data_IF_392414704703
#
_entry.id   IF_392414704703
#
_cell.length_a   1.000
_cell.length_b   1.000
_cell.length_c   1.000
_cell.angle_alpha   90.00
_cell.angle_beta   90.00
_cell.angle_gamma   90.00
#
_symmetry.space_group_name_H-M   'P 1'
#
loop_
_entity.id
_entity.type
_entity.pdbx_description
1 polymer ?
#
# COMPACT_ATOMS: atom_id res chain seq x y z
N UNK A 1 35.30 -50.76 72.33
CA UNK A 1 36.20 -50.78 71.90
C UNK A 1 36.32 -50.09 70.45
N UNK A 2 36.53 -48.84 70.15
CA UNK A 2 36.18 -48.17 69.23
C UNK A 2 37.33 -48.02 68.21
N UNK A 3 37.31 -48.17 67.14
CA UNK A 3 38.87 -47.57 66.05
C UNK A 3 37.52 -46.14 65.28
N UNK A 4 38.04 -45.66 65.51
CA UNK A 4 38.05 -44.55 64.22
C UNK A 4 39.58 -44.33 63.60
N UNK A 5 39.25 -44.26 62.29
CA UNK A 5 40.05 -43.99 61.49
C UNK A 5 40.69 -42.38 61.52
N UNK A 6 41.87 -41.82 61.88
CA UNK A 6 42.14 -40.68 61.76
C UNK A 6 42.61 -39.84 60.27
N UNK A 7 41.65 -39.74 59.72
CA UNK A 7 41.95 -38.96 58.53
C UNK A 7 43.07 -38.32 58.29
N UNK A 8 44.11 -37.56 58.13
CA UNK A 8 45.22 -36.64 58.12
C UNK A 8 44.40 -35.71 57.56
N UNK A 9 44.98 -34.43 58.13
CA UNK A 9 44.49 -33.15 58.46
C UNK A 9 44.98 -32.96 56.80
N UNK A 10 46.08 -33.50 56.17
CA UNK A 10 46.87 -33.61 55.05
C UNK A 10 45.66 -33.93 53.64
N UNK A 11 44.82 -34.44 53.70
CA UNK A 11 43.73 -35.01 52.69
C UNK A 11 42.52 -33.98 52.87
N UNK A 12 42.25 -33.00 54.21
CA UNK A 12 41.26 -32.10 54.00
C UNK A 12 41.98 -30.90 52.94
N UNK A 13 43.01 -30.12 53.32
CA UNK A 13 43.85 -29.63 52.56
C UNK A 13 43.70 -29.70 51.18
N UNK A 14 43.98 -31.04 50.62
CA UNK A 14 43.86 -31.23 49.28
C UNK A 14 42.66 -31.60 48.36
N UNK A 15 41.77 -31.96 49.40
CA UNK A 15 40.08 -31.86 48.99
C UNK A 15 39.67 -30.52 48.62
N UNK A 16 40.41 -29.07 49.42
CA UNK A 16 39.76 -27.61 49.83
C UNK A 16 40.54 -27.13 48.21
N UNK A 17 41.57 -28.16 47.90
CA UNK A 17 42.18 -27.16 46.55
C UNK A 17 42.00 -27.97 45.39
N UNK A 18 41.09 -29.15 45.16
CA UNK A 18 40.81 -29.81 44.40
C UNK A 18 39.28 -29.30 43.91
N UNK A 19 38.88 -28.73 45.09
CA UNK A 19 37.19 -28.15 45.47
C UNK A 19 37.85 -26.62 44.06
N UNK A 20 38.63 -26.25 44.88
CA UNK A 20 38.43 -24.51 44.32
C UNK A 20 38.96 -24.71 42.70
N UNK A 21 40.12 -26.01 42.99
CA UNK A 21 40.34 -25.74 40.77
C UNK A 21 39.18 -26.01 39.97
N UNK A 22 38.71 -26.97 40.65
CA UNK A 22 37.20 -27.24 40.09
C UNK A 22 35.88 -26.42 39.46
N UNK A 23 36.18 -25.24 40.42
CA UNK A 23 34.76 -24.73 40.50
C UNK A 23 35.13 -23.43 39.58
N UNK A 24 37.17 -23.32 39.83
CA UNK A 24 37.60 -22.22 38.94
C UNK A 24 37.44 -23.06 37.58
N UNK A 25 37.99 -24.19 37.18
CA UNK A 25 37.56 -24.70 35.66
C UNK A 25 36.00 -24.56 35.54
N UNK A 26 35.41 -24.82 36.19
CA UNK A 26 33.67 -24.93 36.10
C UNK A 26 33.24 -23.48 35.52
N UNK A 27 33.96 -22.43 35.98
CA UNK A 27 33.39 -20.92 36.33
C UNK A 27 34.48 -20.57 34.42
N UNK A 28 35.75 -21.09 34.13
CA UNK A 28 36.48 -20.62 33.30
C UNK A 28 35.41 -21.58 31.69
N UNK A 29 34.92 -22.73 31.93
CA UNK A 29 34.18 -23.36 30.54
C UNK A 29 32.81 -22.51 30.95
N UNK A 30 32.37 -22.12 31.96
CA UNK A 30 30.67 -21.47 31.70
C UNK A 30 31.14 -19.40 30.62
N UNK A 31 32.50 -19.58 31.59
CA UNK A 31 32.90 -17.85 30.51
C UNK A 31 33.44 -18.18 29.03
N UNK A 32 33.76 -19.37 28.36
CA UNK A 32 34.04 -20.19 27.69
C UNK A 32 32.66 -20.29 26.50
N UNK A 33 31.74 -20.77 27.32
CA UNK A 33 30.15 -21.03 26.56
C UNK A 33 29.74 -19.67 26.23
N UNK A 34 30.11 -18.90 26.85
CA UNK A 34 29.32 -17.57 26.29
C UNK A 34 29.86 -16.75 25.40
N UNK A 35 29.90 -17.33 24.48
CA UNK A 35 31.01 -16.65 23.32
C UNK A 35 30.23 -17.16 21.97
N UNK A 36 29.36 -17.90 22.38
CA UNK A 36 28.20 -18.32 20.93
C UNK A 36 27.92 -17.80 20.36
N UNK A 37 27.80 -16.48 19.32
CA UNK A 37 27.65 -16.02 18.31
C UNK A 37 26.00 -15.69 18.23
N UNK A 38 25.68 -14.39 19.08
CA UNK A 38 24.72 -13.59 19.32
C UNK A 38 24.43 -12.66 17.37
N UNK A 39 23.87 -13.88 16.47
CA UNK A 39 24.15 -13.74 15.36
C UNK A 39 22.76 -12.92 14.40
N UNK A 40 22.68 -12.92 13.51
CA UNK A 40 22.06 -12.46 12.56
C UNK A 40 20.08 -13.20 12.56
N UNK A 41 19.98 -14.12 12.98
CA UNK A 41 18.36 -14.98 13.20
C UNK A 41 17.81 -14.03 13.44
N UNK A 42 17.77 -12.86 14.65
CA UNK A 42 16.81 -12.00 15.65
C UNK A 42 16.30 -10.85 14.26
N UNK A 43 16.86 -10.25 13.18
CA UNK A 43 16.64 -9.84 12.13
C UNK A 43 15.80 -10.16 11.17
N UNK A 44 16.06 -11.91 10.89
CA UNK A 44 14.67 -12.43 10.22
C UNK A 44 13.49 -12.37 10.95
N UNK A 45 13.47 -12.70 12.43
CA UNK A 45 11.86 -13.07 13.06
C UNK A 45 11.16 -11.05 12.84
N UNK A 46 12.13 -10.18 12.35
CA UNK A 46 11.58 -8.53 12.51
C UNK A 46 11.55 -8.07 11.17
N UNK A 47 11.52 -9.06 10.29
CA UNK A 47 11.26 -8.52 8.72
C UNK A 47 10.14 -8.03 8.49
N UNK A 48 9.27 -9.48 8.71
CA UNK A 48 7.94 -9.37 8.40
C UNK A 48 7.03 -8.05 9.26
N UNK A 49 7.44 -7.86 10.60
CA UNK A 49 6.93 -6.68 11.14
C UNK A 49 6.89 -5.68 10.93
N UNK A 50 8.46 -5.47 10.07
CA UNK A 50 9.08 -3.89 9.45
C UNK A 50 8.00 -3.82 8.23
N UNK A 51 8.02 -4.67 7.48
CA UNK A 51 7.31 -4.64 6.35
C UNK A 51 5.65 -3.99 6.97
N UNK A 52 4.93 -4.94 7.27
CA UNK A 52 3.59 -4.28 7.56
C UNK A 52 3.67 -3.12 8.04
N UNK A 53 4.54 -2.19 9.18
CA UNK A 53 4.64 -1.16 9.58
C UNK A 53 5.02 -0.38 8.52
N UNK A 54 5.62 -0.26 7.61
CA UNK A 54 6.10 0.14 6.09
C UNK A 54 4.76 0.55 5.27
N UNK A 55 4.46 -0.57 5.37
CA UNK A 55 3.49 -0.72 4.41
C UNK A 55 1.94 -0.15 4.87
N UNK A 56 1.20 -0.05 6.12
CA UNK A 56 0.52 0.79 6.72
C UNK A 56 0.78 1.96 6.75
N UNK A 57 1.53 2.47 6.98
CA UNK A 57 2.21 4.25 7.18
C UNK A 57 1.94 4.64 5.78
N UNK A 58 2.45 3.71 4.60
CA UNK A 58 2.02 3.85 2.82
C UNK A 58 0.60 4.15 2.79
N UNK A 59 0.03 2.99 3.23
CA UNK A 59 -1.23 3.26 2.92
C UNK A 59 -2.07 4.47 3.71
N UNK A 60 -1.80 4.63 4.61
CA UNK A 60 -2.54 5.63 5.93
C UNK A 60 -1.91 6.95 5.10
N UNK A 61 -1.06 6.97 4.56
CA UNK A 61 -0.63 8.38 3.88
C UNK A 61 -1.41 8.57 2.56
N UNK A 62 -1.59 7.53 1.48
CA UNK A 62 -2.72 7.49 0.55
C UNK A 62 -3.73 7.82 1.14
N UNK A 63 -4.68 7.05 2.06
CA UNK A 63 -6.10 7.37 1.93
C UNK A 63 -6.14 8.89 2.65
N UNK A 64 -4.72 9.38 3.34
CA UNK A 64 -4.74 10.66 4.32
C UNK A 64 -4.91 11.90 2.93
N UNK A 65 -4.00 11.68 2.44
CA UNK A 65 -4.35 12.72 0.75
C UNK A 65 -5.74 12.62 -0.10
N UNK A 66 -6.08 11.10 0.17
CA UNK A 66 -7.39 11.16 -0.77
C UNK A 66 -8.61 12.18 0.02
N UNK A 67 -8.41 11.75 1.33
CA UNK A 67 -8.67 12.32 2.39
C UNK A 67 -8.96 13.91 2.21
N UNK A 68 -7.75 14.44 2.43
CA UNK A 68 -7.57 16.00 1.92
C UNK A 68 -8.00 16.59 0.57
N UNK A 69 -7.57 15.99 -0.21
CA UNK A 69 -7.71 16.17 -1.94
C UNK A 69 -9.67 16.73 -1.72
N UNK A 70 -10.23 15.85 -0.53
CA UNK A 70 -12.13 15.61 -0.50
C UNK A 70 -12.28 17.39 0.42
N UNK A 71 -11.48 17.23 0.99
CA UNK A 71 -11.41 19.28 1.70
C UNK A 71 -10.50 19.62 1.01
N UNK A 72 -10.16 19.52 -0.34
CA UNK A 72 -9.61 20.73 -0.92
C UNK A 72 -8.16 21.31 -0.37
N UNK A 73 -7.11 20.20 -0.28
CA UNK A 73 -5.95 20.49 0.78
C UNK A 73 -5.13 19.67 -0.18
N UNK A 74 -3.73 20.47 -0.08
CA UNK A 74 -2.53 19.83 -0.71
C UNK A 74 -2.23 18.28 -0.73
N UNK A 75 -1.62 17.45 -1.28
CA UNK A 75 -1.22 16.33 -1.34
C UNK A 75 0.35 16.48 -0.83
N UNK A 76 0.96 15.26 0.48
CA UNK A 76 2.25 15.43 0.33
C UNK A 76 2.65 13.38 0.37
N UNK A 77 3.63 13.67 -0.02
CA UNK A 77 3.92 11.87 -0.40
C UNK A 77 6.04 11.96 0.81
N UNK A 78 5.75 11.34 1.72
CA UNK A 78 7.06 10.54 2.21
C UNK A 78 7.06 9.04 1.60
N UNK A 79 8.54 8.84 1.34
CA UNK A 79 9.32 7.74 0.89
C UNK A 79 10.37 7.20 2.21
N UNK A 80 10.51 6.03 2.29
CA UNK A 80 11.30 5.43 3.24
C UNK A 80 12.92 5.26 2.52
N UNK A 81 13.70 5.93 3.49
CA UNK A 81 14.93 6.50 2.82
C UNK A 81 15.89 5.14 3.93
N UNK A 82 15.91 5.08 5.09
CA UNK A 82 16.50 3.98 5.55
C UNK A 82 15.95 3.23 6.65
N UNK A 83 16.24 1.87 7.35
CA UNK A 83 15.59 1.06 7.65
C UNK A 83 16.46 0.56 8.91
N UNK A 84 16.87 1.16 10.09
CA UNK A 84 18.10 1.29 10.92
C UNK A 84 17.67 0.51 12.46
N UNK A 85 17.28 -0.92 12.49
CA UNK A 85 17.57 -1.19 13.60
C UNK A 85 18.76 -1.43 14.87
N UNK A 86 18.02 -1.12 16.05
CA UNK A 86 19.03 -0.71 17.28
C UNK A 86 18.71 -2.02 17.74
N UNK A 87 19.59 -2.49 18.13
CA UNK A 87 19.82 -3.71 19.39
C UNK A 87 19.84 -3.27 20.60
N UNK A 88 18.80 -3.29 22.19
CA UNK A 88 19.20 -3.11 23.20
C UNK A 88 19.06 -4.37 24.19
N UNK A 89 19.85 -4.15 24.75
CA UNK A 89 20.31 -5.44 25.79
C UNK A 89 20.35 -4.91 26.79
N UNK A 90 18.85 -5.35 27.92
CA UNK A 90 18.87 -5.01 29.48
C UNK A 90 19.15 -5.80 30.40
N UNK A 91 19.67 -5.85 30.80
CA UNK A 91 20.46 -6.83 31.92
C UNK A 91 19.67 -6.26 32.85
N UNK A 92 18.54 -6.68 33.76
CA UNK A 92 17.94 -6.66 34.79
C UNK A 92 18.50 -7.59 35.53
N UNK A 93 19.81 -7.72 35.57
CA UNK A 93 20.13 -8.23 37.08
C UNK A 93 20.31 -7.38 38.41
N UNK A 94 19.28 -7.47 39.43
CA UNK A 94 18.92 -6.19 40.91
C UNK A 94 18.81 -7.85 41.74
N UNK A 95 19.29 -7.67 42.69
CA UNK A 95 18.66 -7.94 43.97
C UNK A 95 17.72 -7.21 44.52
N UNK A 96 16.30 -7.64 44.08
CA UNK A 96 15.53 -7.27 44.78
C UNK A 96 15.30 -7.39 46.30
N UNK A 97 15.49 -6.00 46.90
CA UNK A 97 14.93 -6.59 48.37
C UNK A 97 13.94 -5.90 48.61
N UNK A 98 12.62 -5.52 47.74
CA UNK A 98 11.67 -5.07 48.22
C UNK A 98 10.70 -6.20 48.65
N UNK A 99 11.41 -7.55 48.08
CA UNK A 99 10.06 -8.93 48.59
C UNK A 99 10.58 -9.24 49.65
N UNK A 100 11.08 -8.87 51.01
CA UNK A 100 10.98 -8.94 52.10
C UNK A 100 9.97 -8.35 53.41
N UNK A 101 8.93 -9.62 52.73
CA UNK A 101 7.74 -9.81 53.89
C UNK A 101 9.09 -10.64 54.92
N UNK A 102 8.96 -10.49 56.13
CA UNK A 102 9.79 -11.07 56.68
C UNK A 102 9.26 -12.56 57.46
N UNK A 103 9.44 -13.23 57.41
CA UNK A 103 8.98 -14.45 58.55
C UNK A 103 10.26 -15.20 58.74
N UNK A 104 10.47 -14.93 60.37
CA UNK A 104 11.31 -16.07 60.94
C UNK A 104 11.40 -17.58 60.79
N UNK A 105 12.48 -17.91 60.63
CA UNK A 105 12.72 -19.41 60.66
C UNK A 105 13.05 -20.12 59.17
N UNK A 106 14.51 -20.41 58.69
CA UNK A 106 14.92 -21.25 58.09
C UNK A 106 14.79 -21.91 56.86
N UNK A 107 15.80 -21.64 56.19
CA UNK A 107 16.08 -22.06 54.73
C UNK A 107 16.05 -21.01 53.84
N UNK A 108 16.85 -19.86 53.48
CA UNK A 108 17.80 -20.24 52.38
C UNK A 108 17.28 -19.92 50.84
N UNK A 109 16.69 -18.95 50.62
CA UNK A 109 16.10 -18.71 49.35
C UNK A 109 16.02 -17.74 48.83
N UNK A 110 17.40 -17.61 48.39
CA UNK A 110 17.85 -16.22 47.50
C UNK A 110 17.23 -16.77 45.83
N UNK A 111 15.77 -15.63 45.81
CA UNK A 111 15.44 -16.30 44.53
C UNK A 111 16.40 -15.06 43.71
N UNK A 112 17.48 -15.78 42.69
CA UNK A 112 17.75 -14.70 41.76
C UNK A 112 16.83 -14.80 40.29
N UNK A 113 16.02 -13.68 39.97
CA UNK A 113 15.60 -13.12 39.34
C UNK A 113 16.40 -12.79 37.68
N UNK A 114 16.61 -13.74 37.11
CA UNK A 114 18.02 -14.11 35.54
C UNK A 114 16.93 -13.30 34.91
N UNK A 115 16.05 -12.26 34.27
CA UNK A 115 15.29 -11.88 33.14
C UNK A 115 16.20 -11.36 31.93
N UNK A 116 16.65 -11.66 31.16
CA UNK A 116 16.84 -11.07 29.45
C UNK A 116 15.78 -10.71 28.95
N UNK A 117 15.78 -9.20 28.67
CA UNK A 117 14.56 -9.00 27.82
C UNK A 117 15.47 -8.41 26.88
N UNK A 118 15.05 -9.01 25.40
CA UNK A 118 15.80 -8.23 24.20
C UNK A 118 14.83 -7.61 23.87
N UNK A 119 15.09 -6.27 23.75
CA UNK A 119 14.21 -5.48 22.44
C UNK A 119 14.81 -4.92 21.39
N UNK A 120 14.29 -4.98 19.97
CA UNK A 120 14.85 -4.41 19.13
C UNK A 120 13.75 -2.90 18.78
N UNK A 121 14.36 -1.87 18.64
CA UNK A 121 13.73 -0.77 18.18
C UNK A 121 14.16 -0.19 16.90
N UNK A 122 13.28 -0.23 15.44
CA UNK A 122 13.79 0.19 14.60
C UNK A 122 13.51 1.25 14.54
N UNK A 123 14.25 2.42 13.61
CA UNK A 123 13.98 3.46 13.76
C UNK A 123 13.70 3.93 11.97
N UNK A 124 12.92 4.01 11.28
CA UNK A 124 12.83 4.19 10.03
C UNK A 124 12.98 5.71 9.84
N UNK A 125 13.82 5.95 8.75
CA UNK A 125 13.88 7.53 8.10
C UNK A 125 12.99 7.85 7.04
N UNK A 126 12.09 9.13 7.11
CA UNK A 126 11.19 8.98 6.23
C UNK A 126 11.51 10.95 5.53
N UNK A 127 11.94 10.94 3.87
CA UNK A 127 12.55 11.96 3.39
C UNK A 127 11.24 12.10 2.52
N UNK A 128 10.54 13.53 2.30
CA UNK A 128 9.49 14.32 1.39
C UNK A 128 9.92 14.13 -0.04
N UNK A 129 8.74 13.46 -0.93
CA UNK A 129 8.54 13.30 -2.34
C UNK A 129 8.29 14.73 -2.14
N UNK A 130 9.58 15.13 -3.27
CA UNK A 130 9.35 16.56 -3.48
C UNK A 130 10.30 17.08 -4.68
N UNK A 131 9.88 18.38 -5.59
CA UNK A 131 10.47 18.95 -6.71
C UNK A 131 9.85 18.66 -8.06
N UNK A 132 10.57 18.93 -8.93
CA UNK A 132 10.00 18.91 -10.41
C UNK A 132 9.85 17.94 -10.71
N UNK A 133 10.69 17.05 -10.82
CA UNK A 133 10.92 15.61 -11.10
C UNK A 133 9.37 14.50 -10.59
N UNK A 134 9.25 14.86 -9.35
CA UNK A 134 8.13 14.36 -8.83
C UNK A 134 6.44 14.78 -9.04
N UNK A 135 7.06 15.97 -9.37
CA UNK A 135 5.21 17.23 -9.86
C UNK A 135 5.06 16.60 -10.95
N UNK A 136 5.92 16.34 -11.52
CA UNK A 136 6.07 15.60 -13.29
C UNK A 136 5.63 14.92 -13.57
N UNK A 137 6.10 13.54 -12.64
CA UNK A 137 5.39 12.27 -12.87
C UNK A 137 3.74 12.20 -12.09
N UNK A 138 3.86 12.70 -11.04
CA UNK A 138 1.93 12.73 -10.88
C UNK A 138 1.16 13.34 -11.72
N UNK A 139 1.78 14.35 -12.70
CA UNK A 139 0.68 15.32 -13.54
C UNK A 139 0.97 14.46 -15.08
N UNK A 140 1.59 13.86 -15.03
CA UNK A 140 1.91 13.01 -16.45
C UNK A 140 0.76 12.05 -16.71
N UNK A 141 -0.17 11.77 -17.49
CA UNK A 141 -0.72 11.09 -17.99
C UNK A 141 -0.45 9.59 -17.89
N UNK A 142 -0.85 8.68 -17.41
CA UNK A 142 -0.71 7.07 -17.53
C UNK A 142 -0.17 7.08 -18.66
N UNK A 143 0.74 5.91 -18.93
CA UNK A 143 1.39 5.39 -20.68
C UNK A 143 -0.39 4.37 -21.18
N UNK A 144 -0.67 4.57 -22.32
CA UNK A 144 -1.21 3.64 -22.77
C UNK A 144 -0.62 2.58 -22.75
N UNK A 145 0.75 2.21 -23.17
CA UNK A 145 1.09 0.86 -22.94
C UNK A 145 0.82 0.45 -21.28
N UNK A 146 1.32 1.12 -20.07
CA UNK A 146 0.82 0.29 -19.35
C UNK A 146 -0.59 0.61 -18.84
N UNK A 147 -1.92 1.11 -19.49
CA UNK A 147 -2.77 0.37 -18.66
C UNK A 147 -3.01 -0.49 -19.75
N UNK A 148 -2.57 -0.55 -21.27
CA UNK A 148 -2.79 -2.35 -21.82
C UNK A 148 -2.52 -3.48 -21.07
N UNK A 149 -1.19 -3.49 -20.23
CA UNK A 149 -0.46 -3.81 -19.62
C UNK A 149 -0.74 -4.42 -18.03
N UNK A 150 -1.11 -3.75 -17.75
CA UNK A 150 -2.00 -4.00 -16.81
C UNK A 150 -3.38 -4.74 -17.00
N UNK A 151 -4.10 -4.45 -17.59
CA UNK A 151 -5.29 -5.36 -18.25
C UNK A 151 -4.85 -6.50 -18.43
N UNK A 152 -3.45 -6.86 -19.69
CA UNK A 152 -2.98 -7.91 -19.81
C UNK A 152 -2.29 -8.63 -18.40
N UNK A 153 -2.07 -8.04 -17.23
CA UNK A 153 -1.66 -8.93 -16.37
C UNK A 153 -2.89 -9.26 -15.50
N UNK A 154 -4.22 -9.02 -15.75
CA UNK A 154 -5.03 -9.59 -15.32
C UNK A 154 -6.31 -8.93 -14.66
N UNK A 155 -5.87 -6.97 -14.63
CA UNK A 155 -7.02 -6.01 -14.21
C UNK A 155 -7.94 -6.55 -14.74
N UNK A 156 -8.80 -6.21 -14.23
CA UNK A 156 -10.36 -6.05 -14.99
C UNK A 156 -10.16 -4.65 -16.11
N UNK A 157 -10.83 -4.54 -17.33
CA UNK A 157 -10.76 -3.28 -18.31
C UNK A 157 -11.76 -2.20 -17.49
N UNK A 158 -12.68 -2.90 -17.02
CA UNK A 158 -13.70 -1.74 -16.39
C UNK A 158 -12.91 -0.99 -15.03
N UNK A 159 -11.68 -1.56 -14.54
CA UNK A 159 -11.55 -0.83 -13.56
C UNK A 159 -10.28 0.14 -13.91
N UNK A 160 -9.29 -0.30 -15.11
CA UNK A 160 -8.24 -0.16 -15.42
C UNK A 160 -8.55 1.25 -16.14
N UNK A 161 -9.47 1.38 -17.22
CA UNK A 161 -9.78 2.17 -17.75
C UNK A 161 -10.51 2.85 -17.23
N UNK A 162 -11.94 2.33 -16.20
CA UNK A 162 -12.80 3.30 -15.63
C UNK A 162 -12.43 4.51 -14.46
N UNK A 163 -10.50 3.95 -14.35
CA UNK A 163 -10.00 4.73 -13.34
C UNK A 163 -8.84 5.72 -14.26
N UNK A 164 -8.19 5.21 -14.93
CA UNK A 164 -6.88 5.68 -15.69
C UNK A 164 -7.05 6.14 -17.39
N UNK A 165 -8.36 6.53 -18.13
CA UNK A 165 -8.81 6.50 -19.05
C UNK A 165 -10.07 7.77 -18.72
N UNK A 166 -9.67 8.88 -19.53
CA UNK A 166 -10.95 10.32 -19.32
C UNK A 166 -11.64 10.25 -20.48
N UNK A 167 -11.02 10.18 -21.83
CA UNK A 167 -12.25 9.53 -22.95
C UNK A 167 -11.14 8.57 -23.62
N UNK A 168 -12.32 7.78 -24.31
CA UNK A 168 -12.31 6.83 -25.25
C UNK A 168 -12.77 7.39 -26.51
N UNK A 169 -12.64 7.66 -27.75
CA UNK A 169 -13.14 8.97 -28.88
C UNK A 169 -13.90 10.05 -28.60
N UNK A 170 -15.46 10.08 -28.95
CA UNK A 170 -16.87 10.78 -28.16
C UNK A 170 -16.92 10.43 -26.65
N UNK A 171 -16.67 9.26 -25.70
CA UNK A 171 -17.31 8.67 -24.69
C UNK A 171 -16.55 9.31 -23.61
N UNK A 172 -16.93 10.38 -23.01
CA UNK A 172 -16.43 10.33 -21.90
C UNK A 172 -16.41 10.17 -20.59
N UNK A 173 -15.68 9.60 -19.30
CA UNK A 173 -15.55 9.20 -18.33
C UNK A 173 -15.37 9.91 -17.12
N UNK A 174 -16.32 11.26 -16.85
CA UNK A 174 -16.74 12.08 -16.11
C UNK A 174 -15.21 12.85 -15.81
N UNK A 175 -14.56 13.82 -17.05
CA UNK A 175 -13.72 14.71 -17.25
C UNK A 175 -13.52 15.80 -16.03
N UNK A 176 -14.87 16.03 -15.56
CA UNK A 176 -14.64 16.88 -14.42
C UNK A 176 -14.31 16.54 -13.03
N UNK A 177 -13.96 15.09 -13.05
CA UNK A 177 -13.97 14.39 -12.10
C UNK A 177 -12.16 14.55 -11.73
N UNK A 178 -11.33 14.68 -12.68
CA UNK A 178 -10.02 15.26 -12.88
C UNK A 178 -9.35 16.45 -12.01
N UNK A 179 -9.98 16.83 -11.40
CA UNK A 179 -9.68 17.77 -10.66
C UNK A 179 -10.47 18.34 -8.78
N UNK A 180 -10.49 19.35 -8.54
CA UNK A 180 -11.00 19.66 -7.07
C UNK A 180 -12.37 19.40 -8.20
N UNK A 181 -13.26 19.10 -6.42
CA UNK A 181 -14.87 18.40 -6.71
C UNK A 181 -15.35 20.01 -7.42
N UNK A 182 -16.17 19.40 -8.50
CA UNK A 182 -17.18 20.20 -9.19
C UNK A 182 -18.14 20.61 -8.80
N UNK A 183 -18.65 21.96 -9.00
CA UNK A 183 -20.00 22.39 -8.50
C UNK A 183 -21.16 21.57 -9.10
N UNK A 184 -21.04 21.48 -10.48
CA UNK A 184 -22.42 20.72 -11.34
C UNK A 184 -21.12 19.36 -11.47
N UNK A 185 -23.43 18.68 -11.31
CA UNK A 185 -22.74 16.92 -12.14
C UNK A 185 -22.39 17.06 -13.34
N UNK A 186 -21.84 15.83 -13.55
CA UNK A 186 -21.06 15.65 -14.85
C UNK A 186 -21.99 15.42 -16.18
N UNK A 187 -21.60 15.19 -17.20
CA UNK A 187 -22.45 14.40 -17.97
C UNK A 187 -22.86 12.97 -18.14
N UNK A 188 -24.16 12.16 -18.59
CA UNK A 188 -24.04 11.18 -18.36
C UNK A 188 -22.65 9.98 -18.64
N UNK A 189 -22.43 9.37 -18.49
CA UNK A 189 -21.44 8.21 -18.37
C UNK A 189 -22.29 6.75 -19.22
N UNK A 190 -23.06 6.21 -19.45
CA UNK A 190 -24.08 5.51 -19.67
C UNK A 190 -23.39 4.29 -20.69
N UNK A 191 -22.88 5.15 -21.85
CA UNK A 191 -22.27 4.68 -23.20
C UNK A 191 -20.60 4.33 -23.15
N UNK A 192 -19.92 4.73 -22.22
CA UNK A 192 -18.18 4.80 -21.94
C UNK A 192 -18.40 3.49 -20.85
N UNK A 193 -19.71 3.09 -19.83
CA UNK A 193 -19.89 1.91 -18.73
C UNK A 193 -20.51 0.93 -19.92
N UNK A 194 -21.24 1.16 -21.08
CA UNK A 194 -21.67 0.43 -21.55
C UNK A 194 -20.37 -0.63 -23.09
N UNK A 195 -19.39 0.31 -22.84
CA UNK A 195 -18.38 0.10 -23.51
C UNK A 195 -17.38 -1.02 -22.72
N UNK A 196 -17.59 -0.29 -21.79
CA UNK A 196 -16.34 -1.25 -20.85
C UNK A 196 -16.93 -2.67 -20.39
N UNK A 197 -18.76 -2.82 -20.09
CA UNK A 197 -18.95 -3.71 -20.17
C UNK A 197 -18.92 -5.03 -21.65
N UNK A 198 -19.13 -4.25 -22.61
CA UNK A 198 -18.55 -5.06 -24.10
C UNK A 198 -16.78 -5.65 -23.99
N UNK A 199 -16.62 -4.72 -23.93
CA UNK A 199 -14.74 -4.73 -23.95
C UNK A 199 -14.24 -6.38 -22.94
N UNK A 200 -15.02 -6.24 -21.65
CA UNK A 200 -14.66 -7.52 -20.85
C UNK A 200 -15.55 -8.59 -20.78
N UNK A 201 -16.86 -8.61 -21.60
CA UNK A 201 -17.44 -9.39 -22.21
C UNK A 201 -16.62 -10.70 -23.11
N UNK A 202 -15.98 -9.47 -23.90
CA UNK A 202 -15.40 -10.28 -25.22
C UNK A 202 -13.79 -10.39 -24.46
N UNK A 203 -13.27 -10.09 -23.33
CA UNK A 203 -12.08 -10.45 -23.27
C UNK A 203 -11.56 -11.59 -22.80
N UNK A 204 -12.46 -12.65 -22.67
CA UNK A 204 -12.07 -13.91 -22.36
C UNK A 204 -11.72 -14.50 -23.21
N UNK A 205 -12.04 -14.01 -24.80
CA UNK A 205 -12.21 -14.97 -26.03
C UNK A 205 -11.28 -14.15 -26.88
N UNK A 206 -10.60 -13.47 -26.36
CA UNK A 206 -9.12 -12.69 -26.90
C UNK A 206 -9.44 -12.12 -28.08
N UNK A 207 -10.77 -11.44 -28.53
CA UNK A 207 -11.01 -10.64 -29.21
C UNK A 207 -10.52 -9.29 -29.71
N UNK A 208 -10.20 -8.69 -28.32
CA UNK A 208 -9.23 -7.66 -28.66
C UNK A 208 -8.39 -7.79 -28.52
N UNK A 209 -6.76 -7.28 -29.23
CA UNK A 209 -5.46 -7.61 -29.47
C UNK A 209 -4.69 -6.22 -29.55
N UNK A 210 -4.01 -5.97 -28.14
CA UNK A 210 -3.43 -4.80 -28.40
C UNK A 210 -2.38 -5.04 -28.44
N UNK A 211 -1.22 -4.25 -29.35
CA UNK A 211 -0.11 -4.53 -30.40
C UNK A 211 0.69 -3.09 -30.17
N UNK A 212 2.20 -3.30 -29.85
CA UNK A 212 3.12 -2.08 -30.50
C UNK A 212 3.93 -2.02 -31.44
N UNK A 213 3.54 -1.59 -32.20
CA UNK A 213 4.61 -1.91 -33.22
C UNK A 213 6.15 -1.35 -33.11
N UNK A 214 7.05 -1.34 -32.91
CA UNK A 214 8.10 -0.75 -32.10
C UNK A 214 8.89 0.02 -33.58
N UNK A 215 8.47 -0.91 -34.75
CA UNK A 215 9.22 -0.10 -36.03
C UNK A 215 8.71 1.46 -36.41
N UNK A 216 7.07 1.35 -36.67
CA UNK A 216 6.25 2.39 -36.65
C UNK A 216 6.24 3.54 -35.78
N UNK A 217 6.42 2.91 -34.24
CA UNK A 217 5.94 3.64 -32.99
C UNK A 217 4.54 4.01 -33.21
N UNK A 218 3.71 2.79 -33.42
CA UNK A 218 2.33 2.87 -33.22
C UNK A 218 1.82 2.02 -32.94
N UNK A 219 0.85 2.18 -32.31
CA UNK A 219 -0.27 1.17 -31.39
C UNK A 219 -1.08 0.84 -32.07
N UNK A 220 -1.48 -0.81 -32.18
CA UNK A 220 -2.44 -1.04 -33.10
C UNK A 220 -3.22 -1.89 -32.42
N UNK A 221 -5.17 -1.70 -32.58
CA UNK A 221 -5.98 -2.50 -32.04
C UNK A 221 -6.27 -3.40 -33.00
N UNK A 222 -6.12 -4.99 -32.58
CA UNK A 222 -6.52 -5.54 -33.91
C UNK A 222 -7.95 -6.10 -33.07
N UNK A 223 -8.81 -6.45 -34.04
CA UNK A 223 -10.75 -6.95 -33.61
C UNK A 223 -10.56 -8.23 -34.12
N UNK A 224 -10.76 -9.36 -33.76
CA UNK A 224 -10.95 -10.75 -34.31
C UNK A 224 -12.22 -10.96 -34.66
N UNK A 225 -12.49 -11.32 -35.78
CA UNK A 225 -14.15 -12.12 -36.23
C UNK A 225 -14.35 -13.08 -35.16
N UNK A 226 -15.33 -12.69 -34.02
CA UNK A 226 -15.98 -14.12 -33.90
C UNK A 226 -17.74 -14.02 -33.78
N UNK A 227 -17.95 -14.91 -34.39
CA UNK A 227 -19.48 -15.59 -34.79
C UNK A 227 -20.81 -15.32 -33.72
N UNK A 228 -19.64 -15.51 -32.54
CA UNK A 228 -20.58 -15.67 -30.65
C UNK A 228 -20.82 -13.99 -30.26
N UNK A 229 -19.67 -13.59 -30.58
CA UNK A 229 -19.45 -12.25 -30.07
C UNK A 229 -19.68 -11.04 -31.10
N UNK A 230 -20.47 -11.36 -32.69
CA UNK A 230 -20.19 -10.78 -33.37
C UNK A 230 -21.52 -9.13 -32.87
N UNK A 231 -22.54 -9.44 -32.57
CA UNK A 231 -23.18 -8.57 -31.75
C UNK A 231 -22.58 -7.26 -31.36
N UNK A 232 -21.87 -8.16 -29.87
CA UNK A 232 -20.93 -7.03 -29.29
C UNK A 232 -19.82 -6.10 -30.00
N UNK A 233 -18.97 -7.46 -30.83
CA UNK A 233 -17.96 -6.43 -31.75
C UNK A 233 -19.02 -5.75 -31.96
N UNK A 234 -19.84 -5.51 -33.28
CA UNK A 234 -20.69 -4.18 -33.74
C UNK A 234 -20.94 -3.12 -32.38
N UNK A 235 -21.31 -3.49 -31.81
CA UNK A 235 -21.84 -2.34 -30.72
C UNK A 235 -20.11 -1.48 -30.39
N UNK A 236 -19.78 -2.33 -30.03
CA UNK A 236 -18.09 -1.62 -29.72
C UNK A 236 -17.52 -0.99 -30.84
N UNK A 237 -17.76 -1.28 -32.17
CA UNK A 237 -17.30 -0.52 -32.64
C UNK A 237 -18.33 0.40 -33.26
N UNK A 238 -19.69 0.63 -33.18
CA UNK A 238 -20.61 1.79 -33.21
C UNK A 238 -20.28 3.03 -32.47
N UNK A 239 -20.19 2.41 -30.79
CA UNK A 239 -19.87 2.90 -29.81
C UNK A 239 -19.07 3.71 -29.99
N UNK A 240 -17.70 3.38 -30.30
CA UNK A 240 -16.31 4.42 -30.89
C UNK A 240 -16.41 4.89 -32.24
N UNK A 241 -17.49 4.74 -33.25
CA UNK A 241 -17.37 5.67 -34.25
C UNK A 241 -16.67 5.46 -35.24
N UNK A 242 -16.36 3.68 -35.69
CA UNK A 242 -15.23 2.97 -35.91
C UNK A 242 -15.86 2.68 -37.23
N UNK A 243 -14.64 2.47 -38.43
CA UNK A 243 -15.48 1.66 -39.46
C UNK A 243 -15.69 0.11 -39.13
N UNK A 244 -17.31 -0.08 -39.93
CA UNK A 244 -17.02 -1.76 -38.91
C UNK A 244 -16.52 -2.81 -40.14
N UNK A 245 -16.14 -2.35 -41.07
CA UNK A 245 -15.69 -3.12 -42.37
C UNK A 245 -14.00 -4.00 -42.09
N UNK A 246 -13.35 -2.63 -40.74
CA UNK A 246 -11.64 -2.61 -40.36
C UNK A 246 -11.72 -3.61 -39.38
N UNK A 247 -10.90 -4.55 -38.99
CA UNK A 247 -10.69 -5.39 -38.40
C UNK A 247 -9.12 -4.88 -37.28
N UNK A 248 -8.53 -3.90 -37.67
CA UNK A 248 -7.16 -2.97 -37.02
C UNK A 248 -7.17 -1.34 -36.84
N UNK A 249 -7.52 -0.72 -35.95
CA UNK A 249 -7.20 0.32 -35.96
C UNK A 249 -5.87 0.91 -35.08
N UNK A 250 -6.08 1.93 -35.34
CA UNK A 250 -4.60 2.82 -34.58
C UNK A 250 -4.74 3.08 -33.87
N UNK A 251 -4.00 3.25 -32.49
CA UNK A 251 -4.60 4.08 -31.17
C UNK A 251 -3.31 5.23 -31.34
N UNK A 252 -4.41 6.23 -30.70
CA UNK A 252 -3.88 7.51 -30.67
C UNK A 252 -4.13 8.07 -29.49
N UNK A 253 -2.82 8.83 -28.04
CA UNK A 253 -3.10 9.40 -27.52
C UNK A 253 -3.30 11.10 -27.39
N UNK A 254 -3.36 11.21 -28.49
CA UNK A 254 -4.51 12.45 -28.84
C UNK A 254 -5.89 12.63 -29.48
N UNK A 255 -6.83 12.75 -28.93
CA UNK A 255 -8.08 13.06 -28.82
C UNK A 255 -8.80 14.20 -29.75
N UNK A 256 -7.86 14.55 -30.36
CA UNK A 256 -7.85 15.78 -31.44
C UNK A 256 -7.94 15.13 -32.90
N UNK A 257 -7.82 13.63 -32.54
CA UNK A 257 -7.75 12.86 -34.42
C UNK A 257 -9.62 12.48 -34.46
N UNK A 258 -9.97 12.64 -35.28
CA UNK A 258 -11.60 12.23 -35.57
C UNK A 258 -11.59 11.43 -36.59
N UNK A 259 -11.75 10.18 -36.68
CA UNK A 259 -11.70 9.80 -37.71
C UNK A 259 -12.03 8.25 -37.53
N UNK A 260 -12.26 7.17 -38.27
CA UNK A 260 -13.39 6.00 -38.11
C UNK A 260 -12.20 4.80 -38.20
N UNK A 261 -10.86 4.84 -38.29
CA UNK A 261 -9.90 4.18 -38.36
C UNK A 261 -8.55 4.23 -37.14
N UNK A 262 -9.32 5.27 -35.95
CA UNK A 262 -8.32 5.57 -34.94
C UNK A 262 -9.25 5.72 -33.87
N UNK A 263 -8.69 4.72 -32.53
CA UNK A 263 -9.13 4.97 -31.62
C UNK A 263 -8.50 5.81 -30.65
N UNK A 264 -8.95 7.06 -30.77
CA UNK A 264 -8.08 7.89 -29.66
C UNK A 264 -8.50 8.03 -28.18
N UNK A 265 -7.25 8.16 -27.34
CA UNK A 265 -7.52 8.01 -25.83
C UNK A 265 -7.07 8.54 -24.85
N UNK A 266 -7.32 9.71 -24.29
CA UNK A 266 -6.81 10.32 -23.16
C UNK A 266 -6.75 9.51 -22.10
N UNK A 267 -5.90 9.71 -21.30
CA UNK A 267 -5.07 9.10 -20.26
C UNK A 267 -5.21 10.22 -18.62
N UNK A 268 -5.42 9.68 -17.57
CA UNK A 268 -5.65 10.60 -16.46
C UNK A 268 -4.16 10.33 -16.09
N UNK A 269 -3.44 11.39 -15.42
CA UNK A 269 -2.18 11.33 -14.56
C UNK A 269 -3.23 10.71 -13.25
N UNK A 270 -1.71 10.39 -12.52
CA UNK A 270 -1.67 9.70 -11.43
C UNK A 270 -2.54 10.96 -10.22
N UNK A 271 -2.56 12.22 -10.56
CA UNK A 271 -3.34 13.42 -9.77
C UNK A 271 -4.45 13.09 -9.76
N UNK A 272 -4.78 13.19 -11.22
CA UNK A 272 -6.08 12.98 -11.83
C UNK A 272 -7.09 11.53 -11.25
N UNK A 273 -6.51 10.67 -10.93
CA UNK A 273 -7.04 9.87 -10.12
C UNK A 273 -7.25 9.51 -9.22
N UNK A 274 -6.37 10.39 -8.24
CA UNK A 274 -6.11 10.54 -6.81
C UNK A 274 -7.61 11.35 -6.56
N UNK A 275 -7.83 12.85 -7.68
CA UNK A 275 -9.31 13.44 -7.57
C UNK A 275 -10.20 13.05 -7.86
N UNK A 276 -10.42 12.03 -8.60
CA UNK A 276 -11.69 10.82 -9.32
C UNK A 276 -12.14 10.51 -7.67
N UNK A 277 -11.00 9.46 -7.31
CA UNK A 277 -11.26 8.82 -6.27
C UNK A 277 -11.54 9.76 -5.00
N UNK A 278 -11.48 11.02 -4.85
CA UNK A 278 -11.61 11.35 -3.54
C UNK A 278 -12.75 11.81 -3.59
N UNK A 279 -13.67 12.28 -4.59
CA UNK A 279 -15.05 12.53 -4.79
C UNK A 279 -15.96 11.54 -4.21
N UNK A 280 -15.45 10.12 -4.00
CA UNK A 280 -15.93 9.26 -3.56
C UNK A 280 -15.45 9.21 -2.04
N UNK A 281 -15.39 9.37 -0.92
CA UNK A 281 -15.08 10.22 0.37
C UNK A 281 -16.39 10.40 0.88
N UNK A 282 -16.81 9.84 2.06
CA UNK A 282 -18.29 9.72 2.57
C UNK A 282 -17.74 11.59 3.50
N UNK A 283 -18.43 12.50 3.83
CA UNK A 283 -18.39 13.32 4.36
C UNK A 283 -19.45 13.65 5.52
N UNK A 284 -19.02 14.04 6.87
CA UNK A 284 -20.27 14.39 7.87
C UNK A 284 -21.03 15.28 7.17
N UNK A 285 -22.37 15.46 7.82
CA UNK A 285 -23.44 16.29 7.32
C UNK A 285 -22.89 17.92 7.88
N UNK A 286 -22.33 18.40 9.12
CA UNK A 286 -21.80 19.00 9.64
C UNK A 286 -21.15 19.63 8.74
N UNK A 287 -19.80 19.14 7.95
CA UNK A 287 -18.90 19.77 7.18
C UNK A 287 -19.43 20.06 5.52
N UNK A 288 -20.51 19.43 5.22
CA UNK A 288 -20.81 19.92 4.38
C UNK A 288 -21.99 21.32 4.54
N UNK A 289 -22.20 20.93 5.68
CA UNK A 289 -23.50 22.42 5.99
C UNK A 289 -22.59 23.89 6.80
N UNK A 290 -21.38 23.05 6.99
CA UNK A 290 -19.90 24.61 7.27
C UNK A 290 -19.18 24.94 5.83
N UNK A 291 -19.62 24.25 5.35
CA UNK A 291 -18.84 24.46 4.05
C UNK A 291 -17.28 23.87 3.52
N UNK A 292 -17.21 22.92 4.64
CA UNK A 292 -15.37 22.48 4.43
C UNK A 292 -15.45 21.32 3.48
N UNK A 293 -16.41 21.07 2.89
CA UNK A 293 -16.68 20.34 1.70
C UNK A 293 -17.40 20.49 0.72
N UNK A 294 -17.69 20.25 -0.66
CA UNK A 294 -18.12 20.97 -1.46
C UNK A 294 -19.31 19.46 -2.19
N UNK A 295 -20.36 19.76 -2.14
CA UNK A 295 -21.69 19.07 -3.01
C UNK A 295 -22.21 18.95 -4.19
N UNK A 296 -21.57 18.17 -4.83
CA UNK A 296 -21.50 18.84 -6.57
C UNK A 296 -23.03 18.24 -6.30
N UNK A 297 -24.10 19.12 -7.30
CA UNK A 297 -25.09 19.43 -7.69
C UNK A 297 -25.76 19.28 -8.94
N UNK A 298 -26.83 18.26 -9.31
CA UNK A 298 -27.33 18.09 -10.70
C UNK A 298 -28.33 19.43 -11.42
N UNK A 299 -28.77 19.45 -12.49
CA UNK A 299 -29.38 20.49 -12.72
C UNK A 299 -30.90 20.51 -12.10
N UNK A 300 -31.22 20.07 -10.85
CA UNK A 300 -32.31 19.76 -10.32
C UNK A 300 -32.06 20.03 -9.22
N UNK A 301 -31.00 20.71 -8.47
CA UNK A 301 -30.53 21.41 -7.38
C UNK A 301 -30.15 19.97 -6.23
N UNK A 302 -30.34 19.16 -6.96
CA UNK A 302 -29.96 17.41 -5.80
C UNK A 302 -28.45 16.94 -5.69
N UNK A 303 -28.32 16.62 -4.43
CA UNK A 303 -26.74 16.06 -4.29
C UNK A 303 -26.48 15.28 -5.68
N UNK A 304 -25.44 15.29 -6.16
CA UNK A 304 -25.08 14.13 -7.38
C UNK A 304 -24.39 12.96 -6.78
N UNK A 305 -24.97 11.68 -7.00
CA UNK A 305 -24.62 10.47 -6.90
C UNK A 305 -23.26 10.06 -7.27
N UNK A 306 -22.16 10.32 -6.97
CA UNK A 306 -20.73 9.86 -7.61
C UNK A 306 -20.50 8.45 -7.37
N UNK A 307 -21.28 7.47 -6.66
CA UNK A 307 -21.67 6.29 -6.38
C UNK A 307 -21.86 5.76 -7.80
N UNK A 308 -22.81 6.49 -8.57
CA UNK A 308 -23.00 5.93 -10.12
C UNK A 308 -21.84 6.30 -11.34
N UNK A 309 -20.68 6.63 -11.03
CA UNK A 309 -19.98 6.93 -11.86
C UNK A 309 -18.63 5.55 -11.92
N UNK A 310 -18.23 5.12 -13.04
CA UNK A 310 -17.09 4.17 -13.16
C UNK A 310 -15.90 4.35 -11.98
N UNK A 311 -15.67 5.17 -11.31
CA UNK A 311 -14.53 5.06 -10.26
C UNK A 311 -15.40 5.07 -8.76
N UNK A 312 -16.99 5.61 -8.58
CA UNK A 312 -17.32 4.80 -7.76
C UNK A 312 -18.24 3.96 -7.57
N UNK A 313 -18.48 3.28 -8.21
CA UNK A 313 -19.10 1.89 -8.60
C UNK A 313 -17.78 0.58 -7.74
N UNK A 314 -16.32 1.21 -7.77
CA UNK A 314 -15.30 0.70 -7.47
C UNK A 314 -14.77 0.92 -5.99
N UNK A 315 -15.00 2.23 -5.66
CA UNK A 315 -14.20 2.88 -4.91
C UNK A 315 -15.01 3.33 -3.93
N UNK A 316 -14.76 3.52 -2.32
CA UNK A 316 -15.72 4.38 -1.35
C UNK A 316 -14.48 4.34 0.25
N UNK A 317 -14.34 5.54 0.58
CA UNK A 317 -14.18 5.78 1.99
C UNK A 317 -15.52 5.95 2.49
N UNK A 318 -15.23 5.25 3.11
CA UNK A 318 -16.75 5.76 4.70
C UNK A 318 -16.45 6.20 5.93
N UNK A 319 -16.34 6.74 6.34
CA UNK A 319 -16.61 8.29 7.35
C UNK A 319 -17.23 7.46 8.92
N UNK A 320 -16.83 7.63 9.92
CA UNK A 320 -17.39 7.29 11.58
C UNK A 320 -16.92 8.38 12.46
N UNK A 321 -17.83 8.69 13.59
CA UNK A 321 -17.32 9.49 14.53
C UNK A 321 -16.22 8.91 15.47
N UNK A 322 -16.17 7.18 15.37
CA UNK A 322 -15.14 6.56 16.53
C UNK A 322 -14.34 5.61 15.46
N UNK A 323 -12.85 5.48 15.76
CA UNK A 323 -11.89 4.27 14.94
C UNK A 323 -12.69 3.38 14.63
N UNK A 324 -13.12 2.71 13.44
CA UNK A 324 -13.33 1.64 12.93
C UNK A 324 -13.04 0.51 13.92
N UNK A 325 -13.49 -0.58 14.63
CA UNK A 325 -12.73 -1.98 15.06
C UNK A 325 -12.28 -2.93 14.23
N UNK A 326 -13.07 -3.02 12.93
CA UNK A 326 -12.62 -3.86 11.72
C UNK A 326 -12.46 -3.24 10.40
N UNK A 327 -12.01 -1.78 10.55
CA UNK A 327 -11.53 -0.98 9.11
C UNK A 327 -10.20 -1.60 8.68
N UNK A 328 -10.48 -2.10 7.24
CA UNK A 328 -9.07 -2.20 6.61
C UNK A 328 -8.33 -1.24 6.49
N UNK A 329 -8.51 -0.42 6.73
CA UNK A 329 -7.51 1.38 6.74
C UNK A 329 -8.26 1.90 7.13
N UNK A 330 -7.77 2.79 8.53
CA UNK A 330 -8.38 3.75 9.31
C UNK A 330 -7.51 4.63 9.61
N UNK A 331 -7.90 6.41 9.53
CA UNK A 331 -7.53 7.77 10.01
C UNK A 331 -7.85 8.36 10.66
N UNK A 332 -7.42 9.26 11.08
CA UNK A 332 -8.53 9.90 12.27
C UNK A 332 -8.02 11.58 11.10
N UNK A 333 -9.08 12.50 10.98
CA UNK A 333 -8.88 13.43 10.23
C UNK A 333 -9.82 14.58 10.69
N UNK A 334 -10.00 15.55 11.07
CA UNK A 334 -10.91 16.27 11.92
C UNK A 334 -12.08 16.02 12.63
N UNK A 335 -11.54 15.50 13.51
CA UNK A 335 -12.26 15.17 14.73
C UNK A 335 -13.08 13.78 14.07
N UNK A 336 -12.71 13.29 13.18
CA UNK A 336 -13.69 11.82 12.64
C UNK A 336 -13.00 11.14 11.97
N UNK A 337 -13.19 9.87 11.91
CA UNK A 337 -12.61 8.59 11.41
C UNK A 337 -12.85 8.12 10.11
N UNK A 338 -11.69 8.18 8.72
CA UNK A 338 -12.16 7.52 7.66
C UNK A 338 -11.43 6.28 7.48
N UNK A 339 -11.90 5.45 6.44
CA UNK A 339 -12.39 4.04 6.67
C UNK A 339 -12.47 3.34 5.36
N UNK A 340 -12.09 2.34 4.69
CA UNK A 340 -12.45 1.10 4.09
C UNK A 340 -13.19 0.16 4.49
N UNK A 341 -13.89 -0.79 4.79
CA UNK A 341 -14.58 -1.80 5.05
C UNK A 341 -13.95 -2.93 4.91
N UNK A 342 -13.20 -3.95 5.88
CA UNK A 342 -12.82 -4.88 5.98
C UNK A 342 -13.30 -5.98 4.97
N UNK A 343 -14.95 -6.06 4.37
CA UNK A 343 -15.57 -6.53 3.22
C UNK A 343 -15.45 -5.95 2.02
N UNK A 344 -14.90 -4.68 1.79
CA UNK A 344 -15.26 -3.95 0.65
C UNK A 344 -14.00 -4.52 0.07
N UNK A 345 -14.19 -5.28 -0.89
CA UNK A 345 -13.21 -6.26 -1.94
C UNK A 345 -12.83 -5.12 -3.01
N UNK A 346 -13.88 -4.47 -3.65
CA UNK A 346 -13.73 -3.27 -4.79
C UNK A 346 -13.00 -2.26 -4.48
N UNK A 347 -13.58 -1.39 -3.25
CA UNK A 347 -12.41 -0.36 -2.72
C UNK A 347 -10.74 -0.86 -2.83
N UNK A 348 -10.93 -2.02 -2.00
CA UNK A 348 -9.48 -2.87 -1.78
C UNK A 348 -8.72 -2.90 -3.17
N UNK A 349 -9.18 -3.69 -4.00
CA UNK A 349 -8.84 -3.98 -5.46
C UNK A 349 -8.42 -2.69 -5.91
N UNK A 350 -9.34 -1.67 -5.85
CA UNK A 350 -9.03 0.01 -6.45
C UNK A 350 -8.01 0.64 -5.73
N UNK A 351 -7.49 0.06 -4.53
CA UNK A 351 -6.81 1.03 -3.83
C UNK A 351 -5.50 0.40 -4.13
N UNK A 352 -5.11 -1.01 -4.14
CA UNK A 352 -3.74 -1.83 -4.90
C UNK A 352 -3.76 -1.46 -5.98
N UNK A 353 -4.62 -1.36 -6.72
CA UNK A 353 -4.24 -0.58 -8.36
C UNK A 353 -3.53 1.02 -8.33
N UNK A 354 -4.27 1.72 -7.38
CA UNK A 354 -3.73 2.96 -7.02
C UNK A 354 -2.75 3.13 -6.55
N UNK A 355 -2.41 2.25 -6.11
CA UNK A 355 -0.60 1.97 -5.08
C UNK A 355 0.46 1.82 -6.12
N UNK A 356 0.07 0.83 -7.02
CA UNK A 356 0.39 0.23 -8.06
C UNK A 356 0.92 1.14 -9.48
N UNK A 357 0.04 2.25 -9.62
CA UNK A 357 0.08 3.21 -10.54
C UNK A 357 1.10 4.24 -9.73
N UNK A 358 1.12 4.53 -8.72
CA UNK A 358 2.05 5.29 -8.17
C UNK A 358 3.52 4.95 -8.41
N UNK A 359 3.71 3.13 -7.71
CA UNK A 359 4.74 3.35 -7.90
C UNK A 359 5.40 3.09 -9.29
N UNK A 360 4.47 2.85 -10.47
CA UNK A 360 5.06 2.63 -11.98
C UNK A 360 5.56 4.04 -12.31
N UNK A 361 4.73 5.24 -11.79
CA UNK A 361 5.24 6.61 -12.03
C UNK A 361 6.63 7.04 -11.09
N UNK A 362 6.75 6.51 -10.26
CA UNK A 362 7.63 6.72 -8.82
C UNK A 362 9.19 6.53 -9.23
N UNK A 363 9.03 5.29 -9.56
CA UNK A 363 9.78 4.59 -10.28
C UNK A 363 10.73 4.94 -11.10
N UNK A 364 10.13 5.48 -12.15
CA UNK A 364 10.67 6.72 -13.11
C UNK A 364 11.69 7.96 -12.29
N UNK A 365 11.44 7.94 -11.35
CA UNK A 365 12.27 9.15 -10.25
C UNK A 365 13.83 8.25 -9.88
N UNK A 366 14.87 8.10 -10.12
CA UNK A 366 16.18 7.59 -9.52
C UNK A 366 16.33 7.93 -8.57
N UNK A 367 15.95 7.60 -7.34
CA UNK A 367 15.90 8.10 -5.94
C UNK A 367 17.47 6.82 -5.59
N UNK A 368 18.60 7.46 -5.09
CA UNK A 368 19.59 7.07 -4.27
C UNK A 368 19.91 5.63 -3.68
N UNK A 369 19.98 4.69 -4.24
CA UNK A 369 19.40 3.04 -3.94
C UNK A 369 20.24 3.74 -1.97
N UNK A 370 19.38 3.17 -1.22
CA UNK A 370 19.57 2.93 0.44
C UNK A 370 20.52 2.02 0.11
N UNK A 371 21.67 2.92 1.53
CA UNK A 371 23.15 3.05 1.63
C UNK A 371 23.09 1.91 2.85
N UNK A 372 23.16 0.65 2.72
CA UNK A 372 23.00 -0.56 3.59
C UNK A 372 24.17 -0.35 4.37
N UNK A 373 24.38 0.77 5.24
CA UNK A 373 25.11 0.83 6.71
C UNK A 373 25.22 -0.39 7.42
N UNK A 374 25.85 -1.67 6.79
CA UNK A 374 26.25 -2.39 8.49
C UNK A 374 27.25 -2.20 8.98
N UNK A 375 27.01 -1.74 10.29
CA UNK A 375 27.58 -1.78 11.29
C UNK A 375 28.84 -2.52 11.48
N UNK A 376 30.15 -1.85 11.19
CA UNK A 376 31.36 -2.49 11.41
C UNK A 376 31.80 -2.39 12.07
N UNK A 377 31.52 -3.69 13.21
CA UNK A 377 32.50 -4.06 14.34
C UNK A 377 34.00 -4.38 14.46
#
# INVERSE_FOLDING_TARGET
MNLKPTISVKHRHRLIELMRSFILILSLNFLLASCNSFGPDSLKGSHPLYNEAINDSMNEQFMLNLVRLHYFEPTFFLDVTNVAATMKLDFNGGLDQTALGVTDSASDLIKFTAGSEYYTQPTISFAPLQGDAFVRSLLMPISLESIFELTNSGWSARRTFGLCVERINELENVPTASGPMPQTAPNSTDKFQRLMDLVEMVRSAHIIIWNYEEKTKQAIIHVRHHTRYEKEIAEIKQLLDLDPNRDSYIVSGNASIRNRETISIDSRSLMSIMFYLSHNVDSPPEHQQTGLVRVTKDVSNTPFEWSQTPAGKIFRIHQSDWRPRNGFLAIPYLDHWYYIEPNDLESKATFMLLTQLFRLQAGASKFPAPVLTVPVR
#
